data_IF_586062000510
#
_entry.id   IF_586062000510
#
_cell.length_a   1.000
_cell.length_b   1.000
_cell.length_c   1.000
_cell.angle_alpha   90.00
_cell.angle_beta   90.00
_cell.angle_gamma   90.00
#
_symmetry.space_group_name_H-M   'P 1'
#
loop_
_entity.id
_entity.type
_entity.pdbx_description
1 polymer ?
#
# COMPACT_ATOMS: atom_id res chain seq x y z
N UNK A 1 21.69 17.77 0.28
CA UNK A 1 20.42 17.38 0.73
C UNK A 1 19.40 17.72 -0.24
N UNK A 2 19.60 17.25 -1.52
CA UNK A 2 18.36 17.70 -2.76
C UNK A 2 17.08 16.39 -2.16
N UNK A 3 15.84 17.75 -2.07
CA UNK A 3 14.89 17.54 -1.49
C UNK A 3 13.72 16.27 -2.83
N UNK A 4 13.44 15.36 -1.48
CA UNK A 4 12.41 14.19 -2.23
C UNK A 4 11.43 15.57 -2.85
N UNK A 5 11.50 15.35 -4.16
CA UNK A 5 10.49 16.23 -4.71
C UNK A 5 8.91 15.42 -5.35
N UNK A 6 8.31 15.61 -4.26
CA UNK A 6 6.69 14.87 -4.66
C UNK A 6 6.04 15.37 -5.79
N UNK A 7 5.40 14.75 -6.32
CA UNK A 7 4.59 14.82 -7.67
C UNK A 7 4.18 16.17 -6.80
N UNK A 8 3.67 17.43 -7.67
CA UNK A 8 3.07 18.64 -7.39
C UNK A 8 1.58 17.98 -7.60
N UNK A 9 1.11 17.39 -6.50
CA UNK A 9 -0.59 17.27 -6.39
C UNK A 9 -1.14 18.66 -6.39
N UNK A 10 -1.87 19.12 -7.30
CA UNK A 10 -2.73 20.15 -7.55
C UNK A 10 -3.93 20.14 -6.81
N UNK A 11 -3.98 19.79 -5.41
CA UNK A 11 -5.68 19.39 -4.46
C UNK A 11 -5.76 20.30 -3.46
N UNK A 12 -6.66 20.38 -2.86
CA UNK A 12 -6.79 21.39 -1.71
C UNK A 12 -5.59 21.10 -0.69
N UNK A 13 -5.25 21.47 0.46
CA UNK A 13 -4.88 21.26 1.72
C UNK A 13 -5.37 20.20 2.42
N UNK A 14 -4.32 19.43 3.16
CA UNK A 14 -5.55 18.25 3.75
C UNK A 14 -5.22 18.83 5.20
N UNK A 15 -6.93 18.83 5.91
CA UNK A 15 -7.41 19.13 7.34
C UNK A 15 -7.60 18.40 8.06
N UNK A 16 -7.01 18.55 9.01
CA UNK A 16 -6.77 17.10 9.79
C UNK A 16 -7.79 16.86 10.35
N UNK A 17 -9.06 17.34 10.98
CA UNK A 17 -10.59 17.20 11.33
C UNK A 17 -11.11 16.71 10.33
N UNK A 18 -10.75 16.69 8.87
CA UNK A 18 -12.09 15.94 8.00
C UNK A 18 -11.02 15.14 7.61
N UNK A 19 -9.64 14.93 7.60
CA UNK A 19 -8.85 13.82 7.33
C UNK A 19 -9.39 12.63 8.56
N UNK A 20 -9.20 13.31 10.07
CA UNK A 20 -9.77 12.43 10.77
C UNK A 20 -10.91 12.07 11.07
N UNK A 21 -12.08 12.56 10.42
CA UNK A 21 -13.72 12.08 10.30
C UNK A 21 -13.82 11.17 8.89
N UNK A 22 -13.08 11.41 7.91
CA UNK A 22 -13.16 10.55 6.85
C UNK A 22 -12.44 9.35 7.29
N UNK A 23 -11.54 9.33 8.08
CA UNK A 23 -10.43 8.06 8.08
C UNK A 23 -11.59 7.30 9.32
N UNK A 24 -12.15 7.60 10.33
CA UNK A 24 -12.84 7.25 11.00
C UNK A 24 -14.04 6.51 10.49
N UNK A 25 -15.21 6.90 9.32
CA UNK A 25 -16.16 6.67 8.55
C UNK A 25 -15.07 5.44 7.41
N UNK A 26 -14.13 5.37 7.44
CA UNK A 26 -13.57 4.11 6.67
C UNK A 26 -13.31 2.54 7.62
N UNK A 27 -12.94 3.24 8.64
CA UNK A 27 -12.69 1.79 9.66
C UNK A 27 -14.22 1.78 10.32
N UNK A 28 -15.15 2.35 10.24
CA UNK A 28 -16.83 1.80 11.02
C UNK A 28 -17.03 1.10 10.07
N UNK A 29 -16.69 1.47 8.54
CA UNK A 29 -17.22 0.65 7.06
C UNK A 29 -16.62 -0.63 6.98
N UNK A 30 -15.72 -0.70 7.95
CA UNK A 30 -14.96 -1.85 8.13
C UNK A 30 -14.84 -3.05 9.09
N UNK A 31 -15.54 -2.36 10.30
CA UNK A 31 -16.10 -2.87 11.61
C UNK A 31 -13.97 -2.65 12.14
N UNK A 32 -13.64 -2.28 12.14
CA UNK A 32 -11.76 -2.15 12.37
C UNK A 32 -11.79 -1.10 13.43
N UNK A 33 -11.29 -1.40 14.39
CA UNK A 33 -10.38 -0.40 15.16
C UNK A 33 -10.40 0.79 14.85
N UNK A 34 -10.77 2.24 15.98
CA UNK A 34 -10.97 3.64 15.66
C UNK A 34 -9.67 4.09 15.46
N UNK A 35 -8.78 3.22 16.33
CA UNK A 35 -7.10 4.14 15.94
C UNK A 35 -6.51 3.09 14.74
N UNK A 36 -6.74 2.36 14.20
CA UNK A 36 -6.33 2.16 12.96
C UNK A 36 -6.30 3.14 11.76
N UNK A 37 -5.66 4.14 11.84
CA UNK A 37 -4.90 5.24 10.97
C UNK A 37 -3.47 5.87 11.50
N UNK A 38 -3.61 7.27 10.58
CA UNK A 38 -2.18 7.31 10.30
C UNK A 38 -1.12 7.39 11.82
N UNK A 39 -1.60 7.66 12.58
CA UNK A 39 -1.26 7.99 14.22
C UNK A 39 -0.83 6.38 14.70
N UNK A 40 -1.29 5.12 14.29
CA UNK A 40 -0.62 3.69 14.12
C UNK A 40 -1.12 2.85 12.92
N UNK A 41 -0.04 3.30 12.22
CA UNK A 41 -0.01 2.68 11.01
C UNK A 41 0.30 1.03 11.21
N UNK A 42 0.76 0.42 12.09
CA UNK A 42 0.90 -0.79 12.28
C UNK A 42 -0.42 -1.57 12.66
N UNK A 43 -1.40 -0.85 13.39
CA UNK A 43 -2.33 -1.24 13.91
C UNK A 43 -3.47 -0.86 12.22
N UNK A 44 -3.12 0.01 11.60
CA UNK A 44 -3.78 0.35 10.41
C UNK A 44 -3.93 -1.45 9.29
N UNK A 45 -2.11 -1.56 9.41
CA UNK A 45 -1.72 -2.86 8.42
C UNK A 45 -2.56 -4.29 8.95
N UNK A 46 -2.11 -4.08 10.84
CA UNK A 46 -2.85 -5.62 11.19
C UNK A 46 -4.42 -5.40 10.24
N UNK A 47 -5.09 -4.58 10.68
CA UNK A 47 -6.38 -4.85 10.96
C UNK A 47 -7.04 -4.88 9.51
N UNK A 48 -5.95 -4.17 8.26
CA UNK A 48 -6.20 -4.22 7.05
C UNK A 48 -6.23 -6.20 6.46
N UNK A 49 -4.68 -6.45 6.83
CA UNK A 49 -4.86 -7.73 6.77
C UNK A 49 -5.99 -8.41 7.28
N UNK A 50 -6.58 -8.34 8.07
CA UNK A 50 -7.49 -9.35 8.81
C UNK A 50 -8.85 -9.31 8.04
N UNK A 51 -9.12 -7.91 7.55
CA UNK A 51 -10.44 -7.67 6.63
C UNK A 51 -9.87 -8.61 5.34
N UNK A 52 -8.65 -8.00 4.95
CA UNK A 52 -8.70 -9.09 3.82
C UNK A 52 -8.60 -10.57 3.79
N UNK A 53 -8.22 -11.16 5.12
CA UNK A 53 -8.28 -12.59 5.13
C UNK A 53 -9.86 -12.84 5.58
N UNK A 54 -10.67 -12.13 5.34
CA UNK A 54 -12.28 -12.89 5.38
C UNK A 54 -13.05 -12.67 3.99
N UNK A 55 -12.29 -12.91 2.86
CA UNK A 55 -12.85 -13.36 1.49
C UNK A 55 -13.07 -11.93 0.93
N UNK A 56 -13.30 -12.35 -0.38
CA UNK A 56 -13.81 -11.15 -1.63
C UNK A 56 -15.14 -10.80 -0.93
N UNK A 57 -16.03 -11.27 -1.02
CA UNK A 57 -17.44 -10.57 -0.55
C UNK A 57 -17.51 -9.82 1.26
N UNK A 58 -16.67 -10.65 1.85
CA UNK A 58 -16.99 -9.82 3.31
C UNK A 58 -15.40 -9.12 3.85
N UNK A 59 -14.57 -9.09 3.12
CA UNK A 59 -13.36 -8.77 2.96
C UNK A 59 -12.79 -7.57 1.71
N UNK A 60 -12.93 -8.17 0.92
CA UNK A 60 -12.38 -7.30 -0.65
C UNK A 60 -13.03 -6.20 -0.87
N UNK A 61 -14.28 -6.61 -1.19
CA UNK A 61 -15.30 -6.06 -2.09
C UNK A 61 -15.56 -4.74 -0.68
N UNK A 62 -15.80 -4.96 0.48
CA UNK A 62 -15.89 -3.92 1.46
C UNK A 62 -14.96 -3.00 1.71
N UNK A 63 -13.85 -3.63 1.63
CA UNK A 63 -12.43 -2.95 1.80
C UNK A 63 -12.43 -1.33 0.32
N UNK A 64 -13.07 -1.76 -0.77
CA UNK A 64 -12.96 -1.07 -1.85
C UNK A 64 -14.12 -0.16 -1.86
N UNK A 65 -15.13 -0.60 -1.29
CA UNK A 65 -15.76 0.58 -0.86
C UNK A 65 -15.93 1.70 -0.09
N UNK A 66 -15.13 1.00 1.20
CA UNK A 66 -15.04 1.81 2.42
C UNK A 66 -13.80 3.11 1.69
N UNK A 67 -12.79 2.15 0.70
CA UNK A 67 -11.81 3.05 -0.06
C UNK A 67 -12.09 4.25 -0.48
N UNK A 68 -13.33 4.06 -1.47
CA UNK A 68 -14.11 4.79 -2.11
C UNK A 68 -14.91 5.85 -1.45
N UNK A 69 -15.55 5.19 -0.36
CA UNK A 69 -16.02 6.47 0.31
C UNK A 69 -14.68 7.71 1.23
N UNK A 70 -13.98 6.69 1.28
CA UNK A 70 -12.62 7.96 1.75
C UNK A 70 -12.16 8.40 0.87
N UNK A 71 -12.05 8.14 -0.07
CA UNK A 71 -11.90 8.87 -1.47
C UNK A 71 -12.59 10.64 -1.67
N UNK A 72 -13.87 9.76 -1.39
CA UNK A 72 -15.11 11.15 -1.84
C UNK A 72 -15.22 11.89 -0.85
N UNK A 73 -15.23 11.06 0.20
CA UNK A 73 -14.94 11.97 1.47
C UNK A 73 -13.72 13.01 1.77
N UNK A 74 -12.89 13.11 1.04
CA UNK A 74 -11.61 13.74 1.04
C UNK A 74 -11.90 14.63 -0.42
N UNK A 75 -12.18 13.74 -1.34
CA UNK A 75 -12.49 15.00 -2.04
C UNK A 75 -11.11 14.99 -2.84
N UNK A 76 -10.50 16.78 -3.10
CA UNK A 76 -9.47 17.44 -3.44
C UNK A 76 -8.75 17.36 -2.79
N UNK A 77 -8.68 16.81 -1.12
CA UNK A 77 -7.50 16.90 -0.62
C UNK A 77 -6.65 15.40 -0.02
N UNK A 78 -7.69 14.49 -1.14
CA UNK A 78 -7.39 12.71 -0.93
C UNK A 78 -5.68 12.86 -1.17
N UNK A 79 -5.02 13.54 -1.99
CA UNK A 79 -3.66 13.40 -2.32
C UNK A 79 -2.83 13.64 -1.02
N UNK A 80 -3.22 15.13 -0.37
CA UNK A 80 -2.69 15.98 0.07
C UNK A 80 -2.69 15.30 1.85
N UNK A 81 -3.23 14.98 2.30
CA UNK A 81 -3.40 13.79 3.58
C UNK A 81 -2.65 12.52 3.03
N UNK A 82 -3.31 11.74 1.94
CA UNK A 82 -1.89 10.79 2.01
C UNK A 82 -0.55 11.20 1.17
N UNK A 83 -0.28 11.82 2.24
CA UNK A 83 1.66 12.24 1.49
C UNK A 83 2.26 12.54 2.87
N UNK A 84 3.39 11.38 2.71
CA UNK A 84 3.95 11.23 3.89
C UNK A 84 4.43 12.59 4.51
N UNK A 85 4.90 13.84 4.02
CA UNK A 85 5.36 14.74 4.48
C UNK A 85 4.08 14.98 5.26
N UNK A 86 2.63 15.41 4.66
CA UNK A 86 2.02 15.83 5.73
C UNK A 86 1.83 15.46 6.93
N UNK A 87 1.90 13.78 6.64
CA UNK A 87 1.89 12.87 7.92
C UNK A 87 2.74 13.13 8.85
N UNK A 88 4.09 13.45 8.34
CA UNK A 88 5.19 13.98 9.58
C UNK A 88 5.40 15.32 9.51
N UNK A 89 4.92 15.92 9.34
CA UNK A 89 4.33 17.59 9.79
C UNK A 89 3.01 17.32 11.03
N UNK A 90 2.25 16.48 11.09
CA UNK A 90 1.56 16.15 12.14
C UNK A 90 2.08 15.22 13.00
N UNK A 91 3.39 14.77 12.95
CA UNK A 91 3.96 13.74 14.19
C UNK A 91 4.66 12.54 13.76
N UNK A 92 4.11 11.65 12.45
CA UNK A 92 4.03 10.61 12.39
C UNK A 92 5.35 10.40 12.40
N UNK A 93 6.47 9.60 12.76
CA UNK A 93 7.50 9.34 12.34
C UNK A 93 7.77 8.72 10.80
N UNK A 94 9.02 9.10 10.27
CA UNK A 94 9.78 9.21 9.09
C UNK A 94 9.14 7.45 8.04
N UNK A 95 9.36 6.28 8.52
CA UNK A 95 8.83 5.29 8.37
C UNK A 95 7.34 4.73 8.32
N UNK A 96 7.08 5.04 9.80
CA UNK A 96 4.99 5.14 9.70
C UNK A 96 4.70 5.43 8.70
N UNK A 97 4.82 6.77 8.59
CA UNK A 97 4.43 7.70 7.10
C UNK A 97 4.43 7.31 6.10
N UNK A 98 5.37 6.84 5.71
CA UNK A 98 5.76 5.95 3.98
C UNK A 98 4.81 4.95 4.02
N UNK A 99 5.00 3.95 5.11
CA UNK A 99 4.68 2.18 5.57
C UNK A 99 2.70 2.70 5.18
N UNK A 100 2.15 3.95 5.98
CA UNK A 100 0.67 3.94 5.83
C UNK A 100 0.46 4.66 4.47
N UNK A 101 1.21 5.48 3.84
CA UNK A 101 0.55 6.32 2.79
C UNK A 101 1.06 5.29 1.68
N UNK A 102 1.73 4.03 1.41
CA UNK A 102 2.50 2.81 0.80
C UNK A 102 1.14 1.77 0.42
N UNK A 103 0.49 1.61 2.03
CA UNK A 103 -0.68 0.64 2.24
C UNK A 103 -1.85 1.60 1.26
N UNK A 104 -2.17 2.47 1.42
CA UNK A 104 -3.43 3.68 1.24
C UNK A 104 -3.36 3.16 -0.66
N UNK A 105 -2.21 3.62 -1.08
CA UNK A 105 -2.08 3.85 -2.55
C UNK A 105 -1.98 1.91 -2.97
N UNK A 106 -1.87 1.08 -2.37
CA UNK A 106 -2.12 -0.59 -2.57
C UNK A 106 -3.21 -0.46 -2.02
N UNK A 107 -4.15 -0.43 -1.35
CA UNK A 107 -5.28 -0.39 -1.48
C UNK A 107 -6.29 0.07 -2.83
N UNK A 108 -5.48 1.56 -2.94
CA UNK A 108 -6.31 1.84 -4.34
C UNK A 108 -6.13 0.95 -5.44
N UNK A 109 -5.22 0.68 -5.82
CA UNK A 109 -4.49 -0.34 -6.66
C UNK A 109 -5.78 -1.55 -6.93
N UNK A 110 -5.51 -2.12 -5.71
CA UNK A 110 -6.25 -3.42 -5.32
C UNK A 110 -7.91 -2.89 -5.45
N UNK A 111 -8.48 -1.84 -5.49
CA UNK A 111 -9.47 -1.55 -5.82
C UNK A 111 -10.24 -0.97 -7.17
N UNK A 112 -9.17 -0.68 -7.75
CA UNK A 112 -8.65 -0.22 -9.01
C UNK A 112 -8.33 -1.06 -10.22
N UNK A 113 -6.84 -0.80 -10.48
CA UNK A 113 -6.00 -1.21 -11.46
C UNK A 113 -5.99 -3.11 -11.55
N UNK A 114 -6.09 -3.16 -10.43
CA UNK A 114 -5.35 -5.12 -9.62
C UNK A 114 -7.43 -5.30 -9.36
N UNK A 115 -8.24 -4.72 -9.47
CA UNK A 115 -9.64 -5.54 -8.92
C UNK A 115 -9.57 -6.65 -9.49
N UNK A 116 -9.75 -6.52 -10.60
CA UNK A 116 -10.40 -8.27 -11.42
C UNK A 116 -9.52 -9.48 -11.35
N UNK A 117 -7.92 -9.04 -10.79
CA UNK A 117 -7.15 -10.37 -10.24
C UNK A 117 -7.03 -10.42 -8.83
N UNK A 118 -7.10 -9.66 -8.49
CA UNK A 118 -7.52 -9.78 -6.63
C UNK A 118 -9.15 -10.37 -6.62
N UNK A 119 -9.76 -10.31 -7.57
CA UNK A 119 -11.37 -11.09 -7.15
C UNK A 119 -11.06 -12.81 -7.86
N UNK A 120 -10.35 -12.92 -9.14
CA UNK A 120 -10.38 -14.13 -9.99
C UNK A 120 -9.54 -14.80 -9.05
N UNK A 121 -8.09 -14.58 -8.80
CA UNK A 121 -7.11 -15.12 -8.01
C UNK A 121 -6.98 -14.64 -6.42
N UNK A 122 -8.01 -14.77 -6.01
CA UNK A 122 -8.27 -14.11 -4.35
C UNK A 122 -7.69 -15.45 -3.73
N UNK A 123 -8.10 -16.76 -3.67
CA UNK A 123 -7.09 -17.66 -2.70
C UNK A 123 -6.03 -18.22 -2.78
N UNK A 124 -5.33 -17.81 -4.29
CA UNK A 124 -3.84 -17.91 -4.40
C UNK A 124 -3.53 -16.97 -4.32
N UNK A 125 -3.77 -15.74 -4.25
CA UNK A 125 -2.85 -14.41 -4.00
C UNK A 125 -3.02 -13.99 -1.87
N UNK A 126 -3.76 -14.34 -1.43
CA UNK A 126 -3.94 -14.78 -0.01
C UNK A 126 -3.51 -15.65 0.39
N UNK A 127 -3.18 -16.81 0.02
CA UNK A 127 -2.39 -18.52 0.35
C UNK A 127 -0.36 -17.57 -0.23
N UNK A 128 -0.29 -16.93 -0.99
CA UNK A 128 1.46 -16.21 -1.34
C UNK A 128 1.36 -15.44 -0.38
N UNK A 129 0.28 -14.71 0.15
CA UNK A 129 0.62 -13.90 1.70
C UNK A 129 0.98 -14.52 3.20
N UNK A 130 0.83 -15.92 2.86
CA UNK A 130 0.66 -16.66 4.08
C UNK A 130 1.94 -17.03 4.21
N UNK A 131 2.49 -17.57 2.96
CA UNK A 131 4.16 -17.87 3.11
C UNK A 131 5.12 -17.00 3.75
N UNK A 132 4.70 -16.27 5.02
CA UNK A 132 5.75 -15.92 5.74
C UNK A 132 7.26 -15.60 5.81
N UNK A 133 7.56 -16.95 5.80
CA UNK A 133 9.15 -16.87 5.66
C UNK A 133 9.75 -16.71 4.37
N UNK A 134 9.16 -16.93 3.24
CA UNK A 134 9.66 -16.05 1.89
C UNK A 134 9.15 -14.74 1.58
N UNK A 135 8.21 -14.39 2.31
CA UNK A 135 7.91 -12.88 2.13
C UNK A 135 9.08 -11.88 3.22
N UNK A 136 9.12 -12.85 4.59
CA UNK A 136 10.48 -12.03 5.28
C UNK A 136 11.27 -11.85 4.57
N UNK A 137 12.09 -13.34 4.40
CA UNK A 137 13.06 -13.22 2.88
C UNK A 137 13.44 -11.57 2.17
N UNK A 138 12.69 -12.05 1.54
CA UNK A 138 12.81 -10.93 0.26
C UNK A 138 12.45 -9.83 1.15
N UNK A 139 12.16 -8.95 2.42
CA UNK A 139 11.60 -8.21 3.00
C UNK A 139 13.03 -7.78 3.64
N UNK A 140 14.16 -8.89 4.12
CA UNK A 140 15.30 -8.67 4.63
C UNK A 140 16.08 -8.47 3.86
N UNK A 141 16.08 -9.06 2.56
CA UNK A 141 17.15 -8.86 1.57
C UNK A 141 16.87 -7.34 1.28
N UNK A 142 16.04 -6.66 1.10
CA UNK A 142 15.52 -5.42 0.35
C UNK A 142 15.77 -4.23 1.72
N UNK A 143 15.93 -4.50 2.78
CA UNK A 143 16.24 -4.35 4.20
C UNK A 143 17.58 -3.95 4.51
N UNK A 144 18.15 -5.22 4.14
CA UNK A 144 19.60 -4.94 4.02
C UNK A 144 20.84 -4.50 3.12
N UNK A 145 20.03 -4.15 1.78
CA UNK A 145 20.33 -3.76 1.11
C UNK A 145 20.57 -1.93 0.89
N UNK A 146 19.28 -1.92 1.20
CA UNK A 146 18.91 -0.24 1.73
C UNK A 146 19.93 0.41 2.82
N UNK A 147 20.24 -0.95 4.32
CA UNK A 147 21.05 -0.39 5.00
C UNK A 147 21.82 -0.09 4.89
N UNK A 148 22.76 -1.01 3.95
CA UNK A 148 24.24 -0.71 2.95
C UNK A 148 24.35 0.41 2.15
N UNK A 149 22.98 0.20 1.25
CA UNK A 149 23.35 1.42 0.39
C UNK A 149 21.89 1.96 0.21
N UNK A 150 21.16 3.28 0.50
CA UNK A 150 20.21 3.82 0.20
C UNK A 150 20.23 4.28 -0.90
N UNK A 151 21.09 4.98 -2.10
CA UNK A 151 21.04 4.64 -3.04
C UNK A 151 20.26 3.95 -4.18
N UNK A 152 20.49 2.59 -3.87
CA UNK A 152 20.28 1.42 -4.57
C UNK A 152 18.44 1.71 -4.39
N UNK A 153 17.68 2.07 -3.99
CA UNK A 153 16.40 2.02 -3.85
C UNK A 153 15.56 1.44 -4.62
N UNK A 154 15.49 1.76 -5.92
CA UNK A 154 14.93 1.43 -7.00
C UNK A 154 15.61 0.43 -7.85
N UNK A 155 16.50 -0.01 -7.46
CA UNK A 155 17.00 -1.46 -7.87
C UNK A 155 16.96 -2.80 -6.84
N UNK A 156 16.76 -2.38 -5.46
CA UNK A 156 16.24 -2.78 -4.73
C UNK A 156 14.86 -3.56 -4.72
N UNK A 157 14.45 -2.36 -4.80
CA UNK A 157 12.87 -2.39 -4.93
C UNK A 157 12.59 -3.50 -6.03
N UNK A 158 13.26 -3.24 -7.34
CA UNK A 158 13.13 -4.29 -8.53
C UNK A 158 13.12 -5.33 -8.32
N UNK A 159 14.37 -5.69 -6.99
CA UNK A 159 14.66 -7.22 -6.79
C UNK A 159 13.19 -7.30 -5.65
N UNK A 160 12.84 -6.48 -4.88
CA UNK A 160 11.99 -6.88 -4.12
C UNK A 160 10.45 -7.89 -4.93
N UNK A 161 10.24 -6.85 -5.74
CA UNK A 161 9.32 -7.22 -6.95
C UNK A 161 9.46 -8.63 -7.68
N UNK A 162 10.53 -8.97 -8.38
CA UNK A 162 10.93 -10.24 -8.50
C UNK A 162 10.64 -11.04 -7.50
N UNK A 163 11.47 -11.04 -6.42
CA UNK A 163 11.60 -11.84 -5.09
C UNK A 163 9.79 -12.07 -5.13
N UNK A 164 8.85 -11.09 -4.66
CA UNK A 164 7.64 -11.86 -4.80
C UNK A 164 6.94 -12.05 -5.88
N UNK A 165 7.41 -11.73 -6.84
CA UNK A 165 6.66 -12.75 -8.33
C UNK A 165 7.26 -13.90 -8.02
N UNK A 166 7.99 -14.39 -7.51
CA UNK A 166 8.76 -15.85 -7.92
C UNK A 166 7.67 -16.79 -6.78
N UNK A 167 7.34 -16.27 -5.52
CA UNK A 167 6.17 -16.71 -4.48
C UNK A 167 4.95 -17.11 -4.99
N UNK A 168 4.41 -15.94 -5.94
CA UNK A 168 3.41 -15.79 -6.81
C UNK A 168 3.75 -16.88 -7.61
N UNK A 169 4.45 -17.35 -8.35
CA UNK A 169 4.33 -17.81 -9.93
C UNK A 169 3.23 -19.25 -10.10
N UNK A 170 3.39 -20.03 -9.14
CA UNK A 170 2.46 -20.84 -8.88
C UNK A 170 0.60 -20.22 -9.28
N UNK A 171 0.55 -18.93 -9.39
CA UNK A 171 -0.87 -18.19 -9.07
C UNK A 171 -0.98 -17.99 -10.53
N UNK A 172 0.33 -18.17 -11.80
CA UNK A 172 0.00 -17.46 -13.07
C UNK A 172 0.76 -16.11 -13.24
N UNK A 173 1.20 -16.07 -14.40
CA UNK A 173 1.43 -14.78 -15.20
C UNK A 173 0.80 -13.73 -14.44
N UNK A 174 -0.74 -13.71 -14.67
CA UNK A 174 -1.42 -12.50 -14.14
C UNK A 174 -1.25 -12.11 -12.89
N UNK A 175 -1.50 -12.79 -11.87
CA UNK A 175 -0.63 -12.73 -10.32
C UNK A 175 0.32 -12.00 -10.19
N UNK A 176 1.81 -12.40 -11.16
CA UNK A 176 2.76 -11.83 -10.73
C UNK A 176 3.13 -10.80 -11.19
N UNK A 177 2.08 -9.92 -12.16
CA UNK A 177 2.06 -8.79 -12.89
C UNK A 177 1.39 -7.99 -11.40
N UNK A 178 0.59 -8.42 -11.27
CA UNK A 178 -0.24 -7.92 -10.04
C UNK A 178 0.48 -8.13 -8.72
N UNK A 179 1.12 -8.91 -8.20
CA UNK A 179 1.92 -8.33 -7.13
C UNK A 179 3.19 -7.68 -7.23
N UNK A 180 3.79 -7.44 -8.57
CA UNK A 180 4.64 -6.95 -9.05
C UNK A 180 3.88 -4.57 -8.96
N UNK A 181 3.35 -5.10 -9.48
CA UNK A 181 2.31 -3.72 -9.85
C UNK A 181 1.72 -3.64 -8.01
N UNK A 182 1.26 -4.36 -7.39
CA UNK A 182 1.09 -3.63 -5.72
C UNK A 182 2.26 -3.17 -5.03
N UNK A 183 3.23 -3.95 -5.57
CA UNK A 183 4.87 -3.53 -4.48
C UNK A 183 5.10 -2.21 -5.28
N UNK A 184 4.86 -2.46 -6.91
CA UNK A 184 5.24 -1.06 -7.57
C UNK A 184 4.62 0.69 -6.84
N UNK A 185 2.79 0.35 -6.86
CA UNK A 185 2.30 1.61 -6.54
C UNK A 185 2.68 1.91 -5.13
N UNK A 186 3.18 1.11 -3.85
CA UNK A 186 3.15 1.03 -3.03
C UNK A 186 4.85 2.41 -2.36
N UNK A 187 5.84 1.89 -4.03
CA UNK A 187 6.35 2.84 -3.62
C UNK A 187 6.99 3.92 -5.15
N UNK A 188 5.48 4.23 -5.19
CA UNK A 188 5.85 4.99 -6.46
C UNK A 188 6.09 6.49 -6.05
N UNK A 189 5.78 6.70 -4.40
CA UNK A 189 6.20 8.08 -3.75
C UNK A 189 8.21 8.21 -4.07
N UNK A 190 8.64 7.11 -4.30
CA UNK A 190 10.54 7.17 -4.75
C UNK A 190 10.83 7.64 -6.45
N UNK A 191 9.95 8.25 -6.76
CA UNK A 191 10.13 8.03 -8.15
C UNK A 191 11.43 6.99 -8.80
N UNK A 192 10.99 6.17 -9.00
CA UNK A 192 11.86 5.16 -9.39
C UNK A 192 11.55 4.82 -10.89
N UNK A 193 12.01 5.50 -12.15
CA UNK A 193 11.67 5.81 -13.92
C UNK A 193 11.74 4.14 -14.15
N UNK A 194 12.61 3.50 -13.75
CA UNK A 194 13.16 2.18 -14.00
C UNK A 194 12.29 1.16 -13.50
N UNK A 195 11.58 1.47 -12.72
CA UNK A 195 10.77 0.21 -12.26
C UNK A 195 9.45 -0.43 -12.85
N UNK A 196 9.69 -1.39 -13.26
CA UNK A 196 8.75 -2.40 -14.46
C UNK A 196 8.49 -3.88 -14.26
N UNK A 197 7.82 -4.02 -14.26
CA UNK A 197 6.48 -5.49 -13.76
C UNK A 197 6.66 -6.50 -15.44
N UNK A 198 7.27 -6.46 -15.52
CA UNK A 198 7.46 -7.55 -16.85
C UNK A 198 7.68 -8.90 -16.19
N UNK A 199 6.32 -9.85 -16.82
CA UNK A 199 5.96 -11.21 -17.05
C UNK A 199 6.84 -12.11 -17.90
N UNK A 200 6.90 -12.93 -17.22
CA UNK A 200 7.54 -14.24 -18.16
C UNK A 200 6.80 -14.94 -18.55
#
# INVERSE_FOLDING_TARGET
MEGFQYPHYSGAPCVNETFASCQKIFNNNLNISSNADWTDPNEFLRQLNAVLQRGVTTGLVPLCNAWQQLYNCLGTSYYSCFNPVYLISQGTGLQPAFQFTAEILRTQFKCVGGFEQSVKKYDCIISGFQNTNAIDQCLATWNQTLNNNFNQLCQATQNLTTCFMNIFASCGNEVQWWICEDVRVGFSLFNCPDLRCYVR
#
